data_IF_494951921271
#
_entry.id   IF_494951921271
#
_cell.length_a   1.000
_cell.length_b   1.000
_cell.length_c   1.000
_cell.angle_alpha   90.00
_cell.angle_beta   90.00
_cell.angle_gamma   90.00
#
_symmetry.space_group_name_H-M   'P 1'
#
loop_
_entity.id
_entity.type
_entity.pdbx_description
1 polymer ?
#
# COMPACT_ATOMS: atom_id res chain seq x y z
N UNK A 1 5.04 11.01 -24.73
CA UNK A 1 5.09 10.61 -23.21
C UNK A 1 6.69 9.69 -23.10
N UNK A 2 7.83 9.45 -23.15
CA UNK A 2 8.96 8.60 -23.49
C UNK A 2 8.16 7.00 -22.62
N UNK A 3 9.43 6.47 -22.63
CA UNK A 3 9.35 4.60 -21.87
C UNK A 3 9.21 5.16 -20.68
N UNK A 4 10.20 5.97 -20.30
CA UNK A 4 10.91 6.40 -18.56
C UNK A 4 9.47 7.28 -17.88
N UNK A 5 9.31 7.99 -18.82
CA UNK A 5 7.47 8.96 -18.24
C UNK A 5 6.65 7.94 -18.17
N UNK A 6 6.02 7.40 -19.68
CA UNK A 6 5.10 6.24 -18.78
C UNK A 6 5.86 5.49 -17.35
N UNK A 7 7.04 4.86 -17.46
CA UNK A 7 7.18 4.31 -16.42
C UNK A 7 7.19 4.56 -14.98
N UNK A 8 7.14 5.91 -14.71
CA UNK A 8 7.43 6.55 -13.61
C UNK A 8 5.83 6.92 -13.56
N UNK A 9 5.23 7.43 -14.72
CA UNK A 9 3.71 7.65 -14.09
C UNK A 9 2.76 6.37 -13.76
N UNK A 10 2.71 5.26 -14.13
CA UNK A 10 2.74 3.67 -13.57
C UNK A 10 3.35 3.90 -12.32
N UNK A 11 4.37 3.94 -11.45
CA UNK A 11 4.80 3.68 -10.50
C UNK A 11 4.17 5.08 -9.53
N UNK A 12 4.06 6.29 -10.29
CA UNK A 12 3.22 7.07 -9.50
C UNK A 12 1.44 6.35 -8.83
N UNK A 13 1.11 5.80 -9.78
CA UNK A 13 0.20 5.69 -9.91
C UNK A 13 -0.08 3.78 -8.92
N UNK A 14 0.47 3.49 -9.08
CA UNK A 14 0.85 2.25 -8.23
C UNK A 14 0.92 2.74 -6.97
N UNK A 15 1.39 3.58 -6.84
CA UNK A 15 1.78 4.45 -5.45
C UNK A 15 0.69 4.99 -4.41
N UNK A 16 0.05 5.90 -5.14
CA UNK A 16 -0.79 6.28 -4.70
C UNK A 16 -2.27 5.40 -4.70
N UNK A 17 -2.40 4.47 -5.02
CA UNK A 17 -3.56 3.39 -4.86
C UNK A 17 -3.32 2.69 -3.70
N UNK A 18 -1.91 2.52 -3.37
CA UNK A 18 -1.84 1.58 -2.44
C UNK A 18 -1.76 2.68 -1.07
N UNK A 19 -1.07 3.86 -0.73
CA UNK A 19 -1.24 4.72 -0.15
C UNK A 19 -2.59 5.02 0.42
N UNK A 20 -3.98 4.72 -0.60
CA UNK A 20 -5.57 4.46 -0.39
C UNK A 20 -5.70 3.81 0.21
N UNK A 21 -5.63 2.56 -0.37
CA UNK A 21 -5.78 1.22 0.66
C UNK A 21 -5.56 1.35 1.82
N UNK A 22 -4.01 1.38 2.12
CA UNK A 22 -3.41 1.29 3.10
C UNK A 22 -4.06 2.24 4.36
N UNK A 23 -4.55 3.33 3.71
CA UNK A 23 -5.82 4.53 4.43
C UNK A 23 -6.96 3.94 5.42
N UNK A 24 -7.50 3.26 3.79
CA UNK A 24 -8.63 2.72 4.42
C UNK A 24 -8.72 1.53 5.24
N UNK A 25 -7.59 0.10 4.80
CA UNK A 25 -7.61 -0.63 5.80
C UNK A 25 -7.41 -0.28 7.20
N UNK A 26 -6.68 1.11 7.65
CA UNK A 26 -6.18 1.79 9.07
C UNK A 26 -7.87 1.99 9.34
N UNK A 27 -8.41 3.03 8.78
CA UNK A 27 -10.14 3.37 9.21
C UNK A 27 -11.08 1.82 9.50
N UNK A 28 -10.71 1.03 8.76
CA UNK A 28 -11.41 0.00 9.33
C UNK A 28 -11.05 -1.32 10.69
N UNK A 29 -9.80 -0.57 10.97
CA UNK A 29 -9.35 -1.30 11.75
C UNK A 29 -9.73 0.12 12.95
N UNK A 30 -9.56 0.90 12.82
CA UNK A 30 -9.95 1.99 14.05
C UNK A 30 -11.41 1.85 14.59
N UNK A 31 -12.12 1.30 13.36
CA UNK A 31 -13.80 1.71 13.43
C UNK A 31 -13.99 -0.19 14.25
N UNK A 32 -13.65 -0.94 13.73
CA UNK A 32 -13.57 -2.43 14.09
C UNK A 32 -13.03 -2.24 16.13
N UNK A 33 -12.05 -1.50 15.92
CA UNK A 33 -11.22 -1.36 17.78
C UNK A 33 -12.56 -0.28 18.38
N UNK A 34 -13.06 0.77 18.06
CA UNK A 34 -14.08 1.36 18.51
C UNK A 34 -15.73 0.90 18.96
N UNK A 35 -15.45 -0.24 17.81
CA UNK A 35 -17.21 -1.02 18.04
C UNK A 35 -17.30 -1.99 18.85
N UNK A 36 -15.92 -2.41 19.36
CA UNK A 36 -15.08 -3.90 19.86
C UNK A 36 -15.13 -4.99 19.30
N UNK A 37 -15.36 -5.29 17.76
CA UNK A 37 -14.73 -5.88 16.92
C UNK A 37 -13.83 -6.79 16.69
N UNK A 38 -13.13 -6.75 17.92
CA UNK A 38 -11.86 -7.47 18.74
C UNK A 38 -11.09 -8.31 17.27
N UNK A 39 -11.34 -9.60 16.76
CA UNK A 39 -11.39 -10.17 15.70
C UNK A 39 -10.63 -9.70 14.79
N UNK A 40 -11.45 -9.09 13.92
CA UNK A 40 -11.86 -7.83 12.62
C UNK A 40 -10.89 -6.87 12.45
N UNK A 41 -10.49 -6.25 13.84
CA UNK A 41 -9.68 -5.40 14.06
C UNK A 41 -8.02 -6.30 13.81
N UNK A 42 -8.11 -7.63 14.37
CA UNK A 42 -7.04 -8.12 14.71
C UNK A 42 -6.66 -8.39 12.98
N UNK A 43 -7.47 -8.40 12.64
CA UNK A 43 -7.44 -9.08 10.72
C UNK A 43 -6.63 -7.91 10.06
N UNK A 44 -7.66 -7.10 10.15
CA UNK A 44 -7.12 -5.46 9.75
C UNK A 44 -5.54 -5.31 10.02
N UNK A 45 -5.21 -5.38 11.00
CA UNK A 45 -3.76 -5.26 11.63
C UNK A 45 -2.82 -6.20 10.97
N UNK A 46 -3.13 -7.39 11.39
CA UNK A 46 -1.97 -8.80 10.35
C UNK A 46 -2.14 -8.05 9.09
N UNK A 47 -3.43 -8.34 8.30
CA UNK A 47 -3.56 -7.88 6.59
C UNK A 47 -2.59 -6.18 6.44
N UNK A 48 -2.85 -5.34 7.09
CA UNK A 48 -2.15 -4.34 7.25
C UNK A 48 -0.17 -4.23 7.47
N UNK A 49 0.36 -5.09 8.56
CA UNK A 49 1.45 -5.93 8.66
C UNK A 49 1.92 -6.29 7.36
N UNK A 50 0.99 -7.51 6.90
CA UNK A 50 1.67 -8.01 5.47
C UNK A 50 1.67 -7.52 4.43
N UNK A 51 0.79 -6.38 4.06
CA UNK A 51 1.06 -5.16 2.76
C UNK A 51 2.49 -4.55 3.30
N UNK A 52 2.40 -4.00 4.54
CA UNK A 52 3.87 -3.10 4.58
C UNK A 52 5.27 -4.00 4.57
N UNK A 53 5.18 -5.01 4.51
CA UNK A 53 6.27 -6.31 4.42
C UNK A 53 6.61 -6.29 3.20
N UNK A 54 5.88 -6.47 1.61
CA UNK A 54 5.97 -6.32 0.58
C UNK A 54 6.42 -5.20 -0.26
N UNK A 55 7.69 -6.21 -0.77
CA UNK A 55 8.68 -4.56 -1.48
C UNK A 55 8.01 -3.79 -2.08
N UNK A 56 8.31 -2.81 -2.50
CA UNK A 56 7.26 -1.77 -3.22
C UNK A 56 8.16 -1.92 -4.35
N UNK A 57 7.44 -1.80 -5.68
CA UNK A 57 7.83 -1.35 -7.09
C UNK A 57 8.22 -0.17 -7.42
N UNK A 58 7.91 0.62 -6.20
CA UNK A 58 8.41 2.38 -6.43
C UNK A 58 9.53 2.76 -5.75
N UNK A 59 10.00 1.90 -4.84
CA UNK A 59 11.12 1.86 -3.99
C UNK A 59 12.42 1.36 -4.73
N UNK A 60 12.66 0.68 -5.20
CA UNK A 60 13.24 0.48 -6.17
C UNK A 60 14.06 1.31 -7.04
N UNK A 61 14.99 2.22 -7.37
CA UNK A 61 15.52 2.54 -8.38
C UNK A 61 15.59 1.68 -9.45
N UNK A 62 14.91 2.11 -10.71
CA UNK A 62 15.14 1.39 -11.40
C UNK A 62 16.84 0.83 -11.95
N UNK A 63 16.55 -0.30 -12.27
CA UNK A 63 18.53 -0.86 -12.33
C UNK A 63 18.02 -0.14 -14.05
N UNK A 64 19.19 0.92 -14.12
CA UNK A 64 19.42 0.93 -15.63
C UNK A 64 20.31 0.59 -16.45
N UNK A 65 19.81 -0.67 -17.09
CA UNK A 65 20.72 -1.45 -18.22
C UNK A 65 21.30 -0.84 -18.59
N UNK A 66 22.92 -1.05 -18.35
CA UNK A 66 24.02 -0.58 -18.74
C UNK A 66 24.65 -0.73 -19.97
#
# INVERSE_FOLDING_TARGET
>A
MSVEEHGAALKALARREHEEFMAMLRGWQEEDEAEGHEAQARFNRELIARLDAIPKPWDKPQATAA
#
